data_IF_170474025890
#
_entry.id   IF_170474025890
#
_cell.length_a   1.000
_cell.length_b   1.000
_cell.length_c   1.000
_cell.angle_alpha   90.00
_cell.angle_beta   90.00
_cell.angle_gamma   90.00
#
_symmetry.space_group_name_H-M   'P 1'
#
loop_
_entity.id
_entity.type
_entity.pdbx_description
1 polymer ?
#
# COMPACT_ATOMS: atom_id res chain seq x y z
N UNK A 1 -8.47 -9.33 -21.92
CA UNK A 1 -9.45 -8.33 -21.88
C UNK A 1 -9.57 -7.35 -20.72
N UNK A 2 -9.70 -5.82 -21.06
CA UNK A 2 -9.92 -4.53 -19.96
C UNK A 2 -10.98 -4.88 -19.11
N UNK A 3 -10.11 -4.43 -17.90
CA UNK A 3 -11.18 -3.72 -16.97
C UNK A 3 -11.67 -2.58 -16.79
N UNK A 4 -13.07 -2.41 -16.82
CA UNK A 4 -13.87 -1.25 -16.70
C UNK A 4 -13.09 -0.14 -15.58
N UNK A 5 -12.50 0.85 -16.14
CA UNK A 5 -11.98 2.21 -15.48
C UNK A 5 -12.76 3.37 -15.52
N UNK A 6 -12.96 4.23 -14.16
CA UNK A 6 -13.55 5.56 -14.45
C UNK A 6 -12.25 7.07 -14.42
N UNK A 7 -12.11 7.37 -15.39
CA UNK A 7 -11.34 8.35 -15.63
C UNK A 7 -11.98 10.09 -14.36
N UNK A 8 -10.69 10.34 -13.26
CA UNK A 8 -11.24 11.20 -12.87
C UNK A 8 -9.92 12.43 -12.91
N UNK A 9 -10.09 13.78 -12.90
CA UNK A 9 -9.27 14.43 -13.14
C UNK A 9 -8.51 14.38 -11.86
N UNK A 10 -6.62 14.04 -12.25
CA UNK A 10 -6.53 14.12 -11.42
C UNK A 10 -5.49 15.64 -10.80
N UNK A 11 -5.95 16.68 -11.57
CA UNK A 11 -4.72 17.95 -11.40
C UNK A 11 -5.74 18.41 -10.48
N UNK A 12 -5.32 19.04 -9.48
CA UNK A 12 -6.15 19.70 -8.33
C UNK A 12 -7.10 21.34 -8.79
N UNK A 13 -6.80 21.83 -10.00
CA UNK A 13 -6.99 22.76 -10.59
C UNK A 13 -8.20 22.28 -12.15
N UNK A 14 -8.01 21.38 -12.57
CA UNK A 14 -8.81 20.85 -13.33
C UNK A 14 -10.80 20.87 -13.13
N UNK A 15 -10.96 21.70 -12.00
CA UNK A 15 -12.60 20.73 -11.19
C UNK A 15 -12.68 20.14 -10.04
N UNK A 16 -13.72 20.03 -10.15
CA UNK A 16 -14.77 19.33 -8.68
C UNK A 16 -15.72 17.91 -9.86
N UNK A 17 -15.46 16.72 -8.92
CA UNK A 17 -14.76 16.10 -8.13
C UNK A 17 -13.38 15.91 -9.01
N UNK A 18 -12.05 15.75 -8.05
CA UNK A 18 -11.29 15.70 -8.35
C UNK A 18 -10.56 14.32 -7.45
N UNK A 19 -9.55 13.61 -7.77
CA UNK A 19 -9.13 12.71 -6.93
C UNK A 19 -8.70 12.74 -5.64
N UNK A 20 -8.62 13.77 -5.20
CA UNK A 20 -8.44 14.58 -3.61
C UNK A 20 -9.84 14.54 -3.19
N UNK A 21 -11.00 14.82 -3.77
CA UNK A 21 -12.24 14.67 -3.35
C UNK A 21 -13.19 13.11 -2.92
N UNK A 22 -12.38 12.79 -4.21
CA UNK A 22 -12.68 11.11 -4.04
C UNK A 22 -12.23 10.92 -2.73
N UNK A 23 -11.05 10.62 -2.28
CA UNK A 23 -10.24 10.21 -1.54
C UNK A 23 -10.95 10.52 0.01
N UNK A 24 -10.97 11.73 -0.14
CA UNK A 24 -11.83 12.88 1.34
C UNK A 24 -13.41 12.14 1.56
N UNK A 25 -14.12 11.79 0.19
CA UNK A 25 -15.18 11.31 0.75
C UNK A 25 -15.12 9.77 1.35
N UNK A 26 -13.94 9.39 0.97
CA UNK A 26 -13.64 8.00 1.59
C UNK A 26 -14.62 6.83 0.16
N UNK A 27 -14.55 7.07 -0.61
CA UNK A 27 -15.14 6.21 -1.78
C UNK A 27 -14.13 5.45 -3.02
N UNK A 28 -13.29 5.81 -2.05
CA UNK A 28 -12.02 4.57 -2.21
C UNK A 28 -11.84 3.63 -0.99
N UNK A 29 -10.73 2.49 -1.80
CA UNK A 29 -10.60 1.64 -0.19
C UNK A 29 -8.95 1.55 -0.26
N UNK A 30 -8.52 1.75 -1.34
CA UNK A 30 -6.91 2.13 -1.39
C UNK A 30 -6.37 3.64 -2.32
N UNK A 31 -5.05 3.69 -2.26
CA UNK A 31 -4.96 4.43 -3.09
C UNK A 31 -3.26 3.79 -3.92
N UNK A 32 -2.96 3.75 -5.25
CA UNK A 32 -1.95 3.74 -5.48
C UNK A 32 -1.22 5.37 -6.07
N UNK A 33 -0.07 5.67 -5.78
CA UNK A 33 0.66 7.11 -6.04
C UNK A 33 2.09 6.84 -6.68
N UNK A 34 2.41 6.31 -7.65
CA UNK A 34 3.99 6.07 -7.33
C UNK A 34 4.50 7.21 -8.30
N UNK A 35 5.68 7.79 -7.96
CA UNK A 35 6.56 9.11 -7.89
C UNK A 35 6.95 9.04 -9.05
N UNK A 36 6.21 9.48 -10.23
CA UNK A 36 6.38 9.65 -11.42
C UNK A 36 6.55 10.99 -12.22
N UNK A 37 7.68 11.50 -13.01
CA UNK A 37 7.21 12.38 -13.68
C UNK A 37 8.02 14.22 -12.78
N UNK A 38 7.48 15.26 -13.21
CA UNK A 38 7.88 16.77 -13.29
C UNK A 38 7.88 17.27 -11.63
N UNK A 39 7.78 18.60 -11.49
CA UNK A 39 7.66 19.38 -10.51
C UNK A 39 6.25 19.48 -10.24
N UNK A 40 5.29 19.66 -10.73
CA UNK A 40 3.92 19.56 -10.57
C UNK A 40 3.03 18.50 -10.37
N UNK A 41 3.88 16.85 -10.72
CA UNK A 41 2.96 15.71 -10.98
C UNK A 41 3.83 15.25 -9.47
N UNK A 42 4.64 16.18 -8.91
CA UNK A 42 5.46 15.76 -7.44
C UNK A 42 4.21 16.62 -6.28
N UNK A 43 4.27 17.76 -6.64
CA UNK A 43 3.06 18.40 -5.84
C UNK A 43 1.40 17.56 -5.45
N UNK A 44 1.22 17.68 -7.09
CA UNK A 44 0.03 17.12 -6.95
C UNK A 44 -0.15 15.65 -6.17
N UNK A 45 1.09 14.86 -6.63
CA UNK A 45 0.81 13.38 -5.60
C UNK A 45 1.31 13.77 -4.25
N UNK A 46 2.26 14.79 -3.62
CA UNK A 46 2.09 14.88 -2.36
C UNK A 46 0.59 15.43 -1.53
N UNK A 47 -0.32 16.20 -2.22
CA UNK A 47 -1.84 16.30 -1.86
C UNK A 47 -2.09 14.99 -1.69
N UNK A 48 -2.06 14.28 -2.97
CA UNK A 48 -2.99 13.00 -3.03
C UNK A 48 -2.59 12.01 -2.10
N UNK A 49 -1.32 11.95 -1.27
CA UNK A 49 -0.60 10.88 -0.29
C UNK A 49 -0.99 11.71 1.03
N UNK A 50 -1.27 12.78 1.15
CA UNK A 50 -1.61 13.31 2.16
C UNK A 50 -3.11 13.25 2.72
N UNK A 51 -3.98 13.76 1.52
CA UNK A 51 -5.23 13.03 2.07
C UNK A 51 -5.76 11.60 2.48
N UNK A 52 -5.27 10.66 1.47
CA UNK A 52 -4.95 9.50 2.25
C UNK A 52 -4.46 9.18 3.18
N UNK A 53 -3.61 9.55 3.74
CA UNK A 53 -2.88 9.13 5.24
C UNK A 53 -4.33 9.58 6.41
N UNK A 54 -4.76 11.08 5.77
CA UNK A 54 -5.60 11.58 6.83
C UNK A 54 -6.74 11.12 7.20
N UNK A 55 -7.53 10.12 5.69
CA UNK A 55 -8.50 9.64 6.01
C UNK A 55 -8.09 7.71 6.42
N UNK A 56 -7.11 7.45 6.73
CA UNK A 56 -6.43 6.48 7.28
C UNK A 56 -7.08 5.26 5.74
N UNK A 57 -6.40 5.94 4.64
CA UNK A 57 -6.78 4.63 3.53
C UNK A 57 -5.46 4.56 2.93
N UNK A 58 -5.01 3.20 3.01
CA UNK A 58 -4.03 2.86 2.45
C UNK A 58 -3.39 3.47 1.66
N UNK A 59 -1.86 3.97 1.43
CA UNK A 59 -1.28 5.08 0.01
C UNK A 59 -0.13 3.95 -0.40
N UNK A 60 -0.07 3.36 -1.65
CA UNK A 60 1.14 2.59 -2.00
C UNK A 60 1.94 3.56 -2.90
N UNK A 61 3.32 3.65 -2.81
CA UNK A 61 4.49 4.13 -3.35
C UNK A 61 4.68 3.71 -4.49
N UNK A 62 4.74 2.69 -4.32
CA UNK A 62 5.36 1.38 -5.28
C UNK A 62 4.14 0.38 -5.99
N UNK A 63 4.53 0.00 -7.13
CA UNK A 63 4.08 -1.10 -7.61
C UNK A 63 4.25 -2.26 -6.95
N UNK A 64 5.24 -2.99 -6.54
CA UNK A 64 5.93 -3.95 -5.79
C UNK A 64 4.74 -4.26 -4.56
N UNK A 65 4.77 -2.92 -3.99
CA UNK A 65 4.12 -3.13 -2.73
C UNK A 65 2.42 -3.12 -2.65
N UNK A 66 2.14 -2.56 -4.24
CA UNK A 66 0.45 -2.45 -4.23
C UNK A 66 0.36 -4.02 -4.71
N UNK A 67 1.41 -4.80 -5.68
CA UNK A 67 0.89 -6.13 -5.70
C UNK A 67 1.25 -6.88 -4.86
N UNK A 68 2.18 -7.09 -3.84
CA UNK A 68 2.41 -7.82 -2.53
C UNK A 68 1.15 -7.58 -1.77
N UNK A 69 0.49 -6.26 -1.68
CA UNK A 69 -0.65 -6.19 -0.79
C UNK A 69 -1.92 -6.43 -1.59
N UNK A 70 -2.16 -6.79 -2.50
CA UNK A 70 -3.45 -7.20 -3.27
C UNK A 70 -2.86 -8.81 -3.13
N UNK A 71 -1.73 -9.82 -3.47
CA UNK A 71 -1.58 -11.28 -3.33
C UNK A 71 -1.78 -11.18 -1.78
N UNK A 72 -1.89 -10.76 -1.10
CA UNK A 72 -1.70 -10.98 0.18
C UNK A 72 -3.61 -10.71 0.87
N UNK A 73 -4.01 -10.02 0.44
CA UNK A 73 -5.30 -10.27 0.34
C UNK A 73 -5.63 -11.21 0.02
N UNK A 74 -5.64 -12.11 -1.34
CA UNK A 74 -6.19 -13.34 -1.77
C UNK A 74 -5.29 -14.75 -1.55
N UNK A 75 -4.65 -14.36 -0.74
CA UNK A 75 -4.18 -15.67 0.27
C UNK A 75 -5.17 -16.07 0.92
N UNK A 76 -5.26 -17.69 0.96
CA UNK A 76 -6.11 -18.42 2.17
C UNK A 76 -5.66 -17.63 3.98
N UNK A 77 -6.09 -17.52 4.49
CA UNK A 77 -6.51 -17.17 5.93
C UNK A 77 -4.68 -17.41 6.62
N UNK A 78 -3.95 -16.21 7.15
CA UNK A 78 -2.81 -16.99 7.30
C UNK A 78 -3.13 -18.11 8.91
N UNK A 79 -2.55 -19.17 8.27
CA UNK A 79 -1.92 -20.20 9.41
C UNK A 79 -0.66 -19.63 9.53
N UNK A 80 -0.59 -18.89 10.52
CA UNK A 80 0.64 -17.79 11.69
C UNK A 80 1.23 -19.43 12.22
N UNK A 81 2.37 -19.47 10.99
CA UNK A 81 3.36 -20.17 12.01
C UNK A 81 4.26 -19.26 12.73
N UNK A 82 4.18 -18.80 14.30
CA UNK A 82 4.26 -17.74 15.70
C UNK A 82 5.31 -19.09 16.06
N UNK A 83 6.40 -18.25 16.33
CA UNK A 83 7.40 -18.28 16.68
C UNK A 83 8.27 -17.85 17.64
N UNK A 84 8.80 -17.71 18.73
CA UNK A 84 9.85 -16.86 19.31
C UNK A 84 11.06 -16.65 18.43
N UNK A 85 11.62 -15.66 18.71
CA UNK A 85 12.91 -15.28 17.99
C UNK A 85 13.91 -15.74 17.75
N UNK A 86 14.09 -16.85 19.11
CA UNK A 86 15.36 -17.65 19.48
C UNK A 86 14.76 -18.78 18.31
N UNK A 87 13.33 -19.27 18.31
CA UNK A 87 12.66 -20.48 17.40
C UNK A 87 13.07 -20.04 16.15
N UNK A 88 13.03 -18.90 15.43
CA UNK A 88 13.44 -18.56 13.96
C UNK A 88 14.92 -18.82 13.46
N UNK A 89 15.62 -18.76 14.84
CA UNK A 89 17.33 -18.47 14.12
C UNK A 89 17.54 -19.81 13.84
N UNK A 90 18.25 -19.90 12.95
CA UNK A 90 19.07 -21.64 12.35
C UNK A 90 19.91 -21.60 13.48
N UNK A 91 19.97 -22.76 14.60
CA UNK A 91 20.92 -23.38 15.30
C UNK A 91 22.32 -23.75 14.25
N UNK A 92 23.39 -23.09 14.62
CA UNK A 92 24.33 -23.77 14.38
C UNK A 92 24.22 -24.91 14.20
N UNK A 93 24.46 -25.83 13.30
CA UNK A 93 24.94 -27.11 13.22
C UNK A 93 25.55 -27.98 14.30
N UNK A 94 24.79 -29.09 15.21
CA UNK A 94 25.68 -29.27 16.39
C UNK A 94 25.74 -28.90 17.56
N UNK A 95 24.93 -27.78 18.25
CA UNK A 95 24.64 -27.28 19.79
C UNK A 95 23.03 -27.82 20.40
N UNK A 96 23.17 -28.14 20.88
CA UNK A 96 21.44 -28.47 21.95
C UNK A 96 21.53 -27.07 22.99
N UNK A 97 20.04 -27.09 22.85
CA UNK A 97 19.55 -25.83 23.18
C UNK A 97 19.42 -25.87 24.89
N UNK A 98 19.61 -27.24 25.35
CA UNK A 98 18.85 -26.87 26.56
C UNK A 98 20.40 -27.83 27.45
N UNK A 99 21.02 -26.60 27.98
CA UNK A 99 21.79 -26.82 28.69
C UNK A 99 21.90 -25.82 30.19
N UNK A 100 20.45 -25.83 30.61
CA UNK A 100 20.31 -25.32 32.27
C UNK A 100 19.02 -25.46 32.79
#
# INVERSE_FOLDING_TARGET
MGKKVVAIPKRLNEGHPNVVDIIVNGTVDAVVNTITGNRSAVKDGFHIRRAAVEKRIPCFTSIDTATAAAESLTSEGPNYNVKSMLEYIPTPEGEPRDAK
#
